data_IF_322688050264
#
_entry.id   IF_322688050264
#
_cell.length_a   1.000
_cell.length_b   1.000
_cell.length_c   1.000
_cell.angle_alpha   90.00
_cell.angle_beta   90.00
_cell.angle_gamma   90.00
#
_symmetry.space_group_name_H-M   'P 1'
#
loop_
_entity.id
_entity.type
_entity.pdbx_description
1 polymer ?
#
# COMPACT_ATOMS: atom_id res chain seq x y z
N UNK A 1 3.65 -12.78 5.61
CA UNK A 1 3.36 -13.84 5.54
C UNK A 1 2.84 -14.79 6.48
N UNK A 2 1.45 -14.66 6.52
CA UNK A 2 0.24 -15.17 7.54
C UNK A 2 0.41 -16.39 7.78
N UNK A 3 1.04 -17.45 7.20
CA UNK A 3 0.97 -18.58 6.92
C UNK A 3 2.91 -19.24 7.60
N UNK A 4 4.08 -18.48 8.51
CA UNK A 4 4.76 -18.62 8.40
C UNK A 4 5.08 -19.24 9.70
N UNK A 5 4.01 -18.99 10.73
CA UNK A 5 4.12 -19.48 12.59
C UNK A 5 3.94 -20.85 12.02
N UNK A 6 3.28 -21.59 11.56
CA UNK A 6 3.27 -23.12 11.42
C UNK A 6 4.61 -23.45 11.19
N UNK A 7 5.94 -23.01 10.89
CA UNK A 7 7.50 -23.55 10.63
C UNK A 7 8.14 -23.64 12.26
N UNK A 8 7.03 -23.42 13.37
CA UNK A 8 7.50 -23.19 14.98
C UNK A 8 6.93 -24.60 15.42
N UNK A 9 8.14 -25.35 16.02
CA UNK A 9 9.64 -24.91 16.05
C UNK A 9 10.36 -24.76 14.94
N UNK A 10 11.39 -23.91 15.23
CA UNK A 10 11.78 -23.16 13.19
C UNK A 10 13.38 -24.29 13.91
N UNK A 11 13.78 -25.62 14.40
CA UNK A 11 14.88 -26.40 14.10
C UNK A 11 15.01 -26.93 13.27
N UNK A 12 16.10 -27.16 13.02
CA UNK A 12 16.92 -28.16 11.71
C UNK A 12 15.75 -29.23 11.24
N UNK A 13 15.82 -30.46 12.28
CA UNK A 13 15.16 -31.35 12.60
C UNK A 13 13.83 -31.14 12.10
N UNK A 14 13.09 -29.93 12.39
CA UNK A 14 11.54 -29.63 12.44
C UNK A 14 10.93 -29.35 10.72
N UNK A 15 12.37 -28.33 10.55
CA UNK A 15 12.14 -27.74 9.02
C UNK A 15 12.72 -29.17 8.11
N UNK A 16 13.32 -29.83 8.24
CA UNK A 16 13.32 -30.97 7.27
C UNK A 16 12.96 -31.96 7.34
N UNK A 17 11.62 -32.47 8.47
CA UNK A 17 10.42 -33.15 8.70
C UNK A 17 9.35 -32.41 7.53
N UNK A 18 9.36 -31.07 7.80
CA UNK A 18 8.70 -30.03 6.94
C UNK A 18 8.57 -30.48 5.17
N UNK A 19 10.31 -30.35 5.34
CA UNK A 19 10.64 -30.29 3.81
C UNK A 19 10.78 -31.61 3.23
N UNK A 20 10.50 -32.77 4.30
CA UNK A 20 10.28 -34.09 3.49
C UNK A 20 9.26 -34.80 3.19
N UNK A 21 7.73 -34.30 4.02
CA UNK A 21 6.90 -34.76 3.93
C UNK A 21 5.73 -34.41 2.13
N UNK A 22 5.35 -35.55 1.87
CA UNK A 22 4.68 -35.54 0.59
C UNK A 22 2.86 -34.72 0.66
N UNK A 23 2.89 -33.87 -0.43
CA UNK A 23 1.08 -33.54 -0.21
C UNK A 23 0.14 -34.13 0.38
N UNK A 24 0.22 -35.55 0.14
CA UNK A 24 -0.88 -36.71 0.52
C UNK A 24 -0.56 -37.38 2.00
N UNK A 25 1.00 -37.04 2.78
CA UNK A 25 1.42 -37.49 3.73
C UNK A 25 0.61 -36.69 4.93
N UNK A 26 0.87 -35.31 4.14
CA UNK A 26 0.05 -34.06 5.59
C UNK A 26 -1.59 -34.22 5.08
N UNK A 27 -1.74 -34.82 4.35
CA UNK A 27 -3.86 -34.92 4.57
C UNK A 27 -3.89 -35.82 5.46
N UNK A 28 -3.25 -37.01 5.68
CA UNK A 28 -3.71 -38.16 6.27
C UNK A 28 -3.05 -38.41 7.99
N UNK A 29 -2.41 -37.33 8.22
CA UNK A 29 -1.27 -37.66 9.55
C UNK A 29 -2.04 -36.44 10.24
N UNK A 30 -3.06 -35.63 10.63
CA UNK A 30 -3.14 -34.91 11.33
C UNK A 30 -5.05 -34.74 11.08
N UNK A 31 -5.45 -34.50 12.37
CA UNK A 31 -6.89 -34.95 13.19
C UNK A 31 -7.66 -33.84 12.41
N UNK A 32 -8.66 -34.27 11.55
CA UNK A 32 -9.78 -32.73 10.97
C UNK A 32 -10.80 -32.38 12.48
N UNK A 33 -10.47 -30.91 12.25
CA UNK A 33 -11.14 -30.35 13.45
C UNK A 33 -10.69 -28.84 13.71
N UNK A 34 -9.98 -28.08 13.44
CA UNK A 34 -9.29 -26.78 13.41
C UNK A 34 -9.30 -26.02 12.07
N UNK A 35 -9.95 -24.72 12.17
CA UNK A 35 -9.95 -23.89 11.21
C UNK A 35 -8.70 -23.38 10.77
N UNK A 36 -8.09 -23.17 11.77
CA UNK A 36 -5.97 -23.42 11.55
C UNK A 36 -5.58 -24.28 10.88
N UNK A 37 -5.69 -25.22 10.61
CA UNK A 37 -5.14 -26.52 9.77
C UNK A 37 -5.78 -26.08 8.47
N UNK A 38 -6.83 -25.66 8.27
CA UNK A 38 -7.22 -25.51 6.64
C UNK A 38 -6.38 -24.05 5.92
N UNK A 39 -6.17 -23.36 6.83
CA UNK A 39 -5.25 -22.57 6.55
C UNK A 39 -3.53 -23.01 6.22
N UNK A 40 -3.30 -24.15 6.94
CA UNK A 40 -2.09 -24.58 6.38
C UNK A 40 -2.11 -25.45 5.51
N UNK A 41 -3.15 -26.20 5.26
CA UNK A 41 -3.25 -26.80 3.96
C UNK A 41 -2.82 -25.94 2.53
N UNK A 42 -3.20 -25.32 2.74
CA UNK A 42 -3.66 -24.13 1.65
C UNK A 42 -2.46 -23.06 1.10
N UNK A 43 -1.38 -23.38 1.90
CA UNK A 43 -0.19 -23.08 2.18
C UNK A 43 1.15 -23.66 1.89
N UNK A 44 0.91 -25.77 2.08
CA UNK A 44 1.38 -26.16 2.39
C UNK A 44 3.34 -25.93 1.34
N UNK A 45 3.00 -25.68 -0.02
CA UNK A 45 3.64 -25.53 -0.49
C UNK A 45 4.74 -24.38 -0.32
N UNK A 46 4.03 -23.21 -0.25
CA UNK A 46 4.64 -21.90 0.51
C UNK A 46 5.64 -22.24 1.77
N UNK A 47 4.90 -22.65 2.62
CA UNK A 47 5.32 -23.20 4.10
C UNK A 47 7.07 -24.22 3.75
N UNK A 48 7.27 -25.20 2.84
CA UNK A 48 7.74 -26.04 2.28
C UNK A 48 8.39 -24.92 1.67
N UNK A 49 8.58 -24.16 0.76
CA UNK A 49 9.55 -23.21 0.01
C UNK A 49 10.30 -22.42 0.99
N UNK A 50 9.67 -22.03 2.01
CA UNK A 50 10.40 -21.50 3.04
C UNK A 50 11.03 -21.99 3.91
N UNK A 51 10.29 -23.54 4.47
CA UNK A 51 11.26 -24.16 5.42
C UNK A 51 12.75 -24.58 4.76
N UNK A 52 12.61 -25.17 2.96
CA UNK A 52 13.55 -25.58 2.39
C UNK A 52 14.61 -24.33 2.38
N UNK A 53 14.51 -22.50 2.32
CA UNK A 53 15.13 -21.87 2.40
C UNK A 53 15.68 -21.32 3.14
N UNK A 54 15.02 -21.69 4.64
CA UNK A 54 15.78 -21.25 5.64
C UNK A 54 16.80 -22.21 6.13
N UNK A 55 16.74 -24.12 5.74
CA UNK A 55 17.45 -24.81 5.70
C UNK A 55 19.00 -24.49 4.87
N UNK A 56 18.66 -24.09 3.80
CA UNK A 56 19.73 -23.37 3.10
C UNK A 56 20.58 -22.65 3.27
N UNK A 57 20.20 -21.37 4.24
CA UNK A 57 20.53 -20.38 3.83
C UNK A 57 20.99 -19.97 5.55
N UNK A 58 20.73 -20.92 6.18
CA UNK A 58 21.03 -20.99 7.59
C UNK A 58 21.71 -20.49 8.41
N UNK A 59 23.12 -20.31 7.89
CA UNK A 59 24.09 -19.87 8.21
C UNK A 59 24.21 -17.99 7.83
N UNK A 60 23.27 -17.80 6.94
CA UNK A 60 23.62 -16.48 6.39
C UNK A 60 22.24 -15.34 6.92
N UNK A 61 21.32 -16.11 7.32
CA UNK A 61 20.00 -15.20 7.51
C UNK A 61 19.89 -15.64 9.44
N UNK A 62 19.68 -14.46 9.45
CA UNK A 62 18.93 -14.40 11.08
C UNK A 62 17.68 -14.26 10.95
N UNK A 63 16.73 -14.85 11.29
CA UNK A 63 14.99 -14.85 11.10
C UNK A 63 14.05 -14.48 12.32
N UNK A 64 13.30 -13.95 12.13
CA UNK A 64 11.87 -14.05 13.33
C UNK A 64 10.50 -14.02 12.83
N UNK A 65 9.72 -14.32 13.36
CA UNK A 65 8.16 -15.08 12.81
C UNK A 65 7.36 -14.45 14.21
N UNK A 66 6.54 -13.16 13.97
CA UNK A 66 5.93 -12.60 14.44
C UNK A 66 4.27 -12.29 14.47
N UNK A 67 3.95 -13.27 14.47
CA UNK A 67 2.28 -13.26 14.06
C UNK A 67 2.14 -13.48 12.21
N UNK A 68 1.88 -12.37 11.49
CA UNK A 68 1.56 -12.18 10.17
C UNK A 68 2.75 -11.90 9.29
N UNK A 69 3.85 -11.23 10.22
CA UNK A 69 5.19 -10.44 9.97
C UNK A 69 6.20 -11.79 9.96
N UNK A 70 7.08 -11.95 8.93
CA UNK A 70 8.42 -12.90 8.83
C UNK A 70 9.30 -11.55 8.67
N UNK A 71 10.31 -11.07 9.64
CA UNK A 71 11.57 -10.21 9.24
C UNK A 71 12.53 -11.15 9.05
N UNK A 72 13.78 -10.74 8.34
CA UNK A 72 15.13 -11.24 8.06
C UNK A 72 15.92 -10.39 8.10
N UNK A 73 17.08 -10.86 8.45
CA UNK A 73 18.04 -10.30 8.94
C UNK A 73 19.26 -10.79 8.27
N UNK A 74 20.18 -10.23 7.28
CA UNK A 74 20.81 -10.97 6.63
C UNK A 74 21.44 -9.15 5.44
N UNK A 75 22.87 -10.00 4.62
CA UNK A 75 23.66 -8.27 4.14
C UNK A 75 22.36 -8.31 2.70
N UNK A 76 23.46 -7.20 2.31
CA UNK A 76 22.19 -6.67 0.77
C UNK A 76 21.78 -8.27 0.00
N UNK A 77 22.82 -8.59 -0.13
CA UNK A 77 22.75 -9.47 -1.14
C UNK A 77 22.00 -10.49 -1.44
N UNK A 78 22.02 -11.25 -0.04
CA UNK A 78 20.91 -11.93 0.01
C UNK A 78 19.79 -11.44 0.46
N UNK A 79 19.87 -10.46 1.05
CA UNK A 79 17.51 -9.84 0.96
C UNK A 79 17.88 -9.09 0.11
N UNK A 80 17.93 -9.63 -1.09
CA UNK A 80 18.16 -9.28 -2.76
C UNK A 80 17.34 -10.59 -3.49
N UNK A 81 17.90 -11.35 -2.83
CA UNK A 81 17.56 -13.13 -3.05
C UNK A 81 15.92 -13.40 -2.31
N UNK A 82 16.51 -13.23 -0.87
CA UNK A 82 14.89 -13.16 -0.47
C UNK A 82 13.50 -12.90 -0.74
N UNK A 83 14.21 -10.94 -1.07
CA UNK A 83 13.07 -10.06 -2.02
C UNK A 83 12.27 -11.08 -3.13
N UNK A 84 13.30 -11.58 -4.36
CA UNK A 84 12.80 -12.10 -5.24
C UNK A 84 12.50 -13.77 -5.25
N UNK A 85 12.80 -14.76 -4.06
CA UNK A 85 11.99 -15.76 -4.14
C UNK A 85 10.67 -15.51 -3.38
N UNK A 86 10.55 -14.20 -3.07
CA UNK A 86 9.02 -14.81 -2.18
C UNK A 86 8.49 -12.82 -2.53
N UNK A 87 8.50 -12.64 -3.54
CA UNK A 87 7.95 -11.26 -4.44
C UNK A 87 5.94 -11.29 -3.57
N UNK A 88 6.05 -12.45 -4.17
CA UNK A 88 4.47 -12.47 -4.15
C UNK A 88 3.69 -12.44 -2.77
N UNK A 89 4.74 -12.53 -1.87
CA UNK A 89 4.28 -12.57 -0.10
C UNK A 89 4.80 -10.83 0.50
N UNK A 90 4.84 -9.97 -0.38
CA UNK A 90 5.30 -8.38 -0.19
C UNK A 90 4.11 -7.92 0.21
N UNK A 91 3.81 -7.06 1.07
CA UNK A 91 2.11 -6.60 0.88
C UNK A 91 2.72 -5.28 0.40
N UNK A 92 1.93 -4.16 -0.58
CA UNK A 92 2.53 -2.84 -0.63
C UNK A 92 3.26 -2.52 -1.60
N UNK A 93 3.83 -3.72 -2.23
CA UNK A 93 4.67 -3.68 -3.31
C UNK A 93 3.43 -4.22 -4.54
N UNK A 94 3.60 -3.84 -5.60
CA UNK A 94 2.74 -4.10 -6.55
C UNK A 94 3.89 -3.82 -8.34
N UNK A 95 3.89 -4.77 -8.89
CA UNK A 95 4.43 -4.88 -10.55
C UNK A 95 3.81 -4.28 -11.33
N UNK A 96 3.90 -3.36 -12.31
CA UNK A 96 3.42 -2.56 -13.36
C UNK A 96 3.94 -4.00 -14.24
N UNK A 97 3.14 -3.90 -15.30
CA UNK A 97 3.68 -4.89 -16.47
C UNK A 97 4.51 -4.21 -17.45
N UNK A 98 5.65 -4.44 -17.75
CA UNK A 98 6.46 -3.88 -18.89
C UNK A 98 6.17 -2.93 -19.98
N UNK A 99 5.06 -3.05 -20.50
CA UNK A 99 4.36 -2.49 -21.59
C UNK A 99 4.09 -1.01 -21.20
N UNK A 100 3.69 -0.97 -19.87
CA UNK A 100 2.62 0.11 -19.08
C UNK A 100 3.97 0.33 -18.19
N UNK A 101 5.36 0.34 -17.82
CA UNK A 101 5.83 1.13 -17.43
C UNK A 101 6.59 2.99 -17.45
N UNK A 102 6.26 2.75 -19.02
CA UNK A 102 6.17 4.73 -19.57
C UNK A 102 4.88 5.68 -18.45
N UNK A 103 4.30 4.76 -17.66
CA UNK A 103 3.06 5.24 -17.41
C UNK A 103 3.61 5.66 -16.17
N UNK A 104 3.92 5.17 -15.39
CA UNK A 104 5.05 5.26 -13.87
C UNK A 104 5.70 6.86 -14.19
N UNK A 105 5.35 7.82 -13.64
CA UNK A 105 6.00 8.77 -13.24
C UNK A 105 5.39 9.41 -11.75
N UNK A 106 6.57 9.98 -11.53
CA UNK A 106 7.12 10.51 -10.27
C UNK A 106 6.05 10.68 -9.31
N UNK A 107 4.61 11.55 -10.02
CA UNK A 107 3.73 11.93 -9.55
C UNK A 107 2.19 11.10 -10.13
N UNK A 108 2.16 10.06 -10.66
CA UNK A 108 1.42 9.08 -10.76
C UNK A 108 1.36 8.09 -10.39
N UNK A 109 -0.09 7.81 -10.11
CA UNK A 109 -0.35 6.53 -9.72
C UNK A 109 -1.34 5.71 -10.53
N UNK A 110 -0.56 4.34 -11.29
CA UNK A 110 -1.67 3.75 -11.59
C UNK A 110 -2.95 2.57 -10.71
N UNK A 111 -4.18 2.54 -11.38
CA UNK A 111 -5.36 2.15 -10.79
C UNK A 111 -5.96 1.34 -11.43
N UNK A 112 -6.78 0.43 -10.59
CA UNK A 112 -7.84 -0.32 -11.06
C UNK A 112 -8.79 0.38 -11.81
N UNK A 113 -9.28 1.42 -10.66
CA UNK A 113 -10.29 2.20 -10.31
C UNK A 113 -9.70 3.58 -9.53
N UNK A 114 -10.50 4.55 -10.37
CA UNK A 114 -10.10 6.00 -10.01
C UNK A 114 -10.81 6.49 -8.67
N UNK A 115 -10.34 7.48 -7.71
CA UNK A 115 -10.91 7.85 -6.60
C UNK A 115 -12.30 7.92 -6.82
N UNK A 116 -13.10 8.12 -6.05
CA UNK A 116 -14.79 8.14 -6.07
C UNK A 116 -15.23 7.67 -7.63
N UNK A 117 -14.71 6.79 -8.59
CA UNK A 117 -15.08 6.42 -9.68
C UNK A 117 -14.95 7.29 -10.65
N UNK A 118 -14.49 8.80 -10.98
CA UNK A 118 -14.38 9.69 -11.38
C UNK A 118 -13.14 10.38 -10.87
N UNK A 119 -12.69 10.64 -10.17
CA UNK A 119 -11.47 11.91 -10.14
C UNK A 119 -10.32 11.31 -10.58
N UNK A 120 -9.44 12.00 -11.33
CA UNK A 120 -8.12 11.91 -11.91
C UNK A 120 -7.22 12.86 -11.28
N UNK A 121 -7.35 13.09 -10.19
CA UNK A 121 -5.93 14.27 -9.79
C UNK A 121 -6.53 13.94 -8.32
N UNK A 122 -5.04 14.46 -7.34
CA UNK A 122 -5.42 14.69 -6.12
C UNK A 122 -4.75 15.55 -5.76
N UNK A 123 -5.03 16.53 -5.20
CA UNK A 123 -4.15 17.85 -5.03
C UNK A 123 -3.58 18.24 -3.16
N UNK A 124 -2.59 17.45 -2.95
CA UNK A 124 -2.11 17.36 -1.75
C UNK A 124 -1.69 18.67 -1.34
N UNK A 125 -2.04 19.82 0.19
CA UNK A 125 -1.74 20.07 0.32
C UNK A 125 -1.04 20.61 1.51
N UNK A 126 0.22 22.01 1.37
CA UNK A 126 1.05 22.48 2.51
C UNK A 126 1.11 21.86 3.56
N UNK A 127 1.62 21.69 4.88
CA UNK A 127 1.39 21.46 6.16
C UNK A 127 0.71 22.83 6.79
N UNK A 128 0.29 23.25 7.78
CA UNK A 128 -0.09 24.32 8.33
C UNK A 128 -0.68 25.57 7.25
N UNK A 129 -1.82 25.11 6.36
CA UNK A 129 -2.16 26.02 5.54
C UNK A 129 -2.86 27.18 5.97
N UNK A 130 -3.36 27.12 7.36
CA UNK A 130 -3.68 28.47 8.07
C UNK A 130 -2.79 29.87 8.56
N UNK A 131 -1.39 29.24 8.19
CA UNK A 131 -0.61 30.21 8.47
C UNK A 131 -0.19 30.66 6.99
N UNK A 132 -0.70 29.93 5.56
CA UNK A 132 0.03 30.52 4.20
C UNK A 132 -0.90 31.35 4.40
N UNK A 133 -2.33 30.57 4.27
CA UNK A 133 -3.63 30.57 2.76
C UNK A 133 -3.77 32.58 3.70
N UNK A 134 -4.25 33.42 2.57
CA UNK A 134 -4.81 34.13 3.17
C UNK A 134 -6.60 34.29 3.55
N UNK A 135 -6.94 34.88 3.94
CA UNK A 135 -8.44 34.74 4.12
C UNK A 135 -9.74 34.96 2.81
N UNK A 136 -9.35 35.94 1.90
CA UNK A 136 -10.15 36.21 0.63
C UNK A 136 -9.45 35.04 0.09
N UNK A 137 -8.53 34.34 -0.18
CA UNK A 137 -8.30 33.12 -0.87
C UNK A 137 -8.70 31.95 -0.34
N UNK A 138 -9.13 31.73 1.15
CA UNK A 138 -9.59 30.49 1.39
C UNK A 138 -10.86 30.81 0.61
N UNK A 139 -11.46 31.91 1.41
CA UNK A 139 -13.08 31.79 0.60
C UNK A 139 -13.14 31.57 -0.99
N UNK A 140 -12.49 32.35 -1.92
CA UNK A 140 -12.58 32.04 -2.80
C UNK A 140 -12.16 30.25 -3.14
N UNK A 141 -11.43 29.78 -2.53
CA UNK A 141 -11.29 28.27 -2.90
C UNK A 141 -11.87 27.48 -2.36
N UNK A 142 -12.85 27.79 -1.31
CA UNK A 142 -14.04 27.37 -0.64
C UNK A 142 -15.01 27.31 -1.74
N UNK A 143 -15.09 28.19 -2.23
CA UNK A 143 -16.41 29.08 -3.51
C UNK A 143 -16.30 27.85 -4.89
N UNK A 144 -15.27 27.75 -4.82
CA UNK A 144 -14.52 27.16 -6.56
C UNK A 144 -14.82 25.86 -5.73
N UNK A 145 -14.61 25.19 -4.55
CA UNK A 145 -14.82 23.18 -4.64
C UNK A 145 -16.00 23.23 -4.74
N UNK A 146 -16.51 23.86 -3.41
CA UNK A 146 -18.29 23.65 -2.77
C UNK A 146 -18.87 24.50 -4.14
N UNK A 147 -19.18 24.86 -4.80
CA UNK A 147 -19.73 25.00 -6.41
C UNK A 147 -19.90 23.97 -7.90
N UNK A 148 -18.82 23.42 -7.25
CA UNK A 148 -18.41 22.19 -8.63
C UNK A 148 -18.21 20.81 -7.46
N UNK A 149 -19.36 20.47 -6.93
CA UNK A 149 -19.42 18.83 -6.10
C UNK A 149 -19.39 17.95 -6.94
N UNK A 150 -19.95 18.67 -8.44
CA UNK A 150 -19.69 17.10 -9.54
C UNK A 150 -17.93 16.67 -9.49
N UNK A 151 -17.40 17.70 -10.14
CA UNK A 151 -15.93 17.77 -10.62
C UNK A 151 -14.58 18.04 -9.19
N UNK A 152 -14.99 18.38 -8.31
CA UNK A 152 -14.42 18.82 -6.86
C UNK A 152 -14.56 17.70 -5.41
N UNK A 153 -13.98 17.14 -4.90
CA UNK A 153 -14.44 16.36 -3.27
C UNK A 153 -13.35 17.16 -2.62
N UNK A 154 -13.63 17.59 -1.51
CA UNK A 154 -12.58 17.87 0.05
C UNK A 154 -12.72 16.42 0.41
N UNK A 155 -11.60 16.09 1.09
CA UNK A 155 -11.78 14.58 1.26
C UNK A 155 -11.46 14.31 2.42
N UNK A 156 -11.65 15.56 3.48
CA UNK A 156 -11.91 15.11 5.00
C UNK A 156 -13.01 16.11 5.42
N UNK A 157 -13.39 15.95 6.96
CA UNK A 157 -13.78 17.30 7.49
C UNK A 157 -13.47 18.12 8.17
N UNK A 158 -12.69 17.69 8.31
CA UNK A 158 -11.45 19.21 9.34
C UNK A 158 -11.05 19.89 8.16
N UNK A 159 -10.58 19.65 7.10
CA UNK A 159 -10.23 20.41 5.71
C UNK A 159 -11.25 21.32 5.27
N UNK A 160 -12.64 20.52 4.72
CA UNK A 160 -13.67 21.40 5.03
C UNK A 160 -14.26 22.62 5.81
N UNK A 161 -14.20 22.26 6.88
CA UNK A 161 -14.35 23.29 8.18
C UNK A 161 -13.61 24.38 8.06
N UNK A 162 -12.33 23.92 7.69
CA UNK A 162 -11.03 25.01 7.60
C UNK A 162 -11.73 25.98 6.42
N UNK A 163 -11.48 25.22 5.38
CA UNK A 163 -12.22 26.20 4.32
C UNK A 163 -13.68 26.97 4.00
N UNK A 164 -14.38 26.17 4.90
CA UNK A 164 -15.83 27.02 5.00
C UNK A 164 -15.72 28.29 5.93
N UNK A 165 -14.76 28.06 6.69
CA UNK A 165 -14.59 29.13 8.18
C UNK A 165 -14.91 28.65 9.18
N UNK A 166 -15.55 27.50 9.43
CA UNK A 166 -16.28 27.15 10.80
C UNK A 166 -14.65 26.71 11.78
N UNK A 167 -13.75 26.40 11.50
CA UNK A 167 -12.81 26.56 11.96
C UNK A 167 -11.22 27.47 11.52
N UNK A 168 -10.48 27.94 12.25
CA UNK A 168 -9.21 29.08 11.73
C UNK A 168 -8.40 27.75 11.97
N UNK A 169 -8.19 26.47 11.88
CA UNK A 169 -7.54 25.71 11.83
C UNK A 169 -7.40 24.80 11.10
N UNK A 170 -6.07 24.93 9.58
CA UNK A 170 -6.09 24.06 8.56
C UNK A 170 -4.80 22.85 8.43
N UNK A 171 -4.68 21.81 8.95
CA UNK A 171 -3.46 21.35 8.85
C UNK A 171 -2.34 20.70 8.12
N UNK A 172 -3.46 20.05 7.75
CA UNK A 172 -2.90 18.91 6.39
C UNK A 172 -4.46 18.55 5.39
N UNK A 173 -4.37 17.95 4.31
CA UNK A 173 -5.23 17.51 3.24
C UNK A 173 -4.78 17.31 1.96
N UNK A 174 -5.79 16.90 1.61
CA UNK A 174 -6.01 16.65 -0.04
C UNK A 174 -7.22 17.39 -0.61
N UNK A 175 -7.21 17.16 -1.86
CA UNK A 175 -8.90 16.90 -2.51
C UNK A 175 -8.68 16.48 -3.79
N UNK A 176 -9.69 16.11 -3.83
CA UNK A 176 -9.86 15.52 -5.51
C UNK A 176 -10.33 16.44 -6.79
N UNK A 177 -10.35 16.31 -7.86
CA UNK A 177 -10.28 17.18 -8.86
C UNK A 177 -10.52 16.23 -10.11
N UNK A 178 -11.31 16.52 -10.82
CA UNK A 178 -12.05 15.51 -12.36
C UNK A 178 -11.00 15.07 -13.11
N UNK A 179 -10.41 16.36 -13.43
CA UNK A 179 -10.16 16.27 -14.48
C UNK A 179 -8.79 17.47 -14.39
N UNK A 180 -7.68 17.60 -15.75
CA UNK A 180 -6.85 18.36 -15.61
C UNK A 180 -7.08 20.04 -15.56
N UNK A 181 -8.21 20.42 -16.10
CA UNK A 181 -8.73 21.89 -16.88
C UNK A 181 -9.28 22.36 -15.13
N UNK A 182 -9.00 21.17 -14.14
CA UNK A 182 -9.69 22.07 -12.66
C UNK A 182 -8.41 22.37 -11.97
N UNK A 183 -6.89 22.21 -12.22
CA UNK A 183 -5.94 22.19 -11.55
C UNK A 183 -6.12 23.77 -12.11
N UNK A 184 -6.12 24.16 -13.13
CA UNK A 184 -5.66 26.12 -13.35
C UNK A 184 -6.50 26.82 -12.66
N UNK A 185 -7.58 26.95 -12.30
CA UNK A 185 -8.33 27.65 -11.34
C UNK A 185 -8.04 27.52 -9.78
N UNK A 186 -6.68 26.40 -9.49
CA UNK A 186 -6.52 26.19 -8.35
C UNK A 186 -5.07 27.19 -8.03
N UNK A 187 -4.65 26.46 -9.13
CA UNK A 187 -2.87 27.54 -9.04
C UNK A 187 -3.08 28.69 -9.41
N UNK A 188 -4.39 29.48 -9.87
CA UNK A 188 -4.81 31.30 -10.09
C UNK A 188 -5.05 31.41 -8.48
N UNK A 189 -6.00 30.75 -7.56
CA UNK A 189 -6.51 31.07 -5.94
C UNK A 189 -5.55 30.88 -4.94
N UNK A 190 -4.56 29.91 -5.25
CA UNK A 190 -4.01 29.02 -4.21
C UNK A 190 -3.04 28.64 -4.76
N UNK A 191 -1.31 28.82 -5.44
CA UNK A 191 -0.66 28.30 -5.61
C UNK A 191 0.18 27.84 -4.42
N UNK A 192 0.26 28.89 -3.63
CA UNK A 192 1.05 28.77 -2.30
C UNK A 192 0.85 27.34 -1.76
N UNK A 193 -0.28 26.94 -1.54
CA UNK A 193 -0.65 25.81 -0.40
C UNK A 193 -0.55 24.55 -1.24
N UNK A 194 -0.24 24.84 -2.55
CA UNK A 194 -0.33 22.99 -3.14
C UNK A 194 1.23 22.72 -3.08
N UNK A 195 1.34 21.26 -1.97
CA UNK A 195 2.41 20.74 -2.08
C UNK A 195 2.72 19.88 -3.58
N UNK A 196 1.93 19.24 -3.93
CA UNK A 196 1.55 18.15 -5.03
C UNK A 196 0.69 18.19 -5.96
N UNK A 197 0.70 17.75 -6.82
CA UNK A 197 -0.87 16.96 -7.54
C UNK A 197 -0.41 15.61 -7.80
N UNK A 198 -0.84 14.39 -7.77
CA UNK A 198 -0.75 13.19 -7.89
C UNK A 198 -2.17 12.76 -8.65
N UNK A 199 -1.76 12.37 -9.99
CA UNK A 199 -2.59 11.87 -11.29
C UNK A 199 -2.83 10.58 -10.61
N UNK A 200 -4.27 9.99 -10.91
CA UNK A 200 -4.51 8.37 -11.34
C UNK A 200 -4.42 8.47 -12.46
N UNK A 201 -3.93 6.99 -13.17
CA UNK A 201 -3.66 6.46 -14.52
C UNK A 201 -4.55 5.21 -14.16
N UNK A 202 -6.27 5.38 -14.80
CA UNK A 202 -6.59 3.79 -14.94
C UNK A 202 -5.90 3.11 -15.56
N UNK A 203 -5.69 1.61 -15.45
CA UNK A 203 -5.14 0.92 -16.88
C UNK A 203 -6.29 -0.03 -16.71
N UNK A 204 -6.50 -0.53 -17.37
CA UNK A 204 -7.63 -1.53 -18.05
C UNK A 204 -6.24 -3.26 -18.05
N UNK A 205 -6.47 -4.12 -17.33
CA UNK A 205 -5.67 -5.43 -17.48
C UNK A 205 -6.03 -6.19 -18.70
#
# INVERSE_FOLDING_TARGET
>A
MPWACYLYPTTDQHLESIASYGEKEYKDTWPQGNTHWMYFHKNADKIKKLALFILKNRKDIKFRIQHVNTLFYTDDQMAKEIISTFWEEWSNADSVPNNQTHLLDQNSVLCKRLPHGKFEYQVHLKKNIHRILKQNQRENLYRYLSQNPDTCHISSKPLEEYFNGSTPYGWQGYFYVRDEKMLAPLYMIAPEIIQKVMRFVKVNK
#
